data_IF_383593712906
#
_entry.id   IF_383593712906
#
_cell.length_a   1.000
_cell.length_b   1.000
_cell.length_c   1.000
_cell.angle_alpha   90.00
_cell.angle_beta   90.00
_cell.angle_gamma   90.00
#
_symmetry.space_group_name_H-M   'P 1'
#
loop_
_entity.id
_entity.type
_entity.pdbx_description
1 polymer ?
#
# COMPACT_ATOMS: atom_id res chain seq x y z
N UNK A 1 -4.08 17.28 -6.72
CA UNK A 1 -3.59 17.00 -5.63
C UNK A 1 -2.32 18.03 -4.98
N UNK A 2 -2.09 18.93 -5.60
CA UNK A 2 -1.33 20.67 -5.05
C UNK A 2 -1.64 20.86 -4.18
N UNK A 3 -3.28 21.05 -4.15
CA UNK A 3 -3.96 22.56 -3.20
C UNK A 3 -4.29 21.02 -1.59
N UNK A 4 -4.42 19.80 -2.15
CA UNK A 4 -4.48 19.30 -0.75
C UNK A 4 -3.53 18.80 -0.18
N UNK A 5 -2.20 19.09 -0.25
CA UNK A 5 -1.20 18.21 0.19
C UNK A 5 0.02 19.79 0.46
N UNK A 6 -0.48 21.23 -0.25
CA UNK A 6 0.36 21.91 -0.22
C UNK A 6 1.87 21.65 -0.63
N UNK A 7 1.90 20.73 -1.34
CA UNK A 7 3.26 20.33 -2.55
C UNK A 7 3.16 20.28 -3.47
N UNK A 8 4.29 20.06 -4.19
CA UNK A 8 4.58 19.90 -5.82
C UNK A 8 4.10 18.56 -6.03
N UNK A 9 3.65 18.91 -7.44
CA UNK A 9 3.46 17.02 -7.44
C UNK A 9 3.86 16.69 -9.10
N UNK A 10 4.03 15.84 -9.45
CA UNK A 10 4.55 14.99 -10.79
C UNK A 10 3.68 13.80 -10.85
N UNK A 11 2.92 14.17 -11.99
CA UNK A 11 2.29 12.78 -12.38
C UNK A 11 3.05 11.65 -12.72
N UNK A 12 2.67 10.18 -12.11
CA UNK A 12 3.69 9.05 -12.87
C UNK A 12 2.55 7.90 -12.92
N UNK A 13 2.77 7.04 -14.17
CA UNK A 13 2.18 5.99 -14.49
C UNK A 13 1.60 5.33 -13.85
N UNK A 14 2.52 4.50 -12.13
CA UNK A 14 1.99 3.98 -10.89
C UNK A 14 3.18 4.46 -10.02
N UNK A 15 2.30 4.47 -8.33
CA UNK A 15 2.70 4.65 -7.16
C UNK A 15 4.40 4.48 -7.26
N UNK A 16 4.54 2.91 -7.34
CA UNK A 16 5.85 2.32 -7.50
C UNK A 16 7.15 2.89 -8.38
N UNK A 17 6.05 3.13 -9.48
CA UNK A 17 7.09 4.00 -10.10
C UNK A 17 7.86 4.77 -9.84
N UNK A 18 7.01 6.21 -9.37
CA UNK A 18 7.39 7.30 -8.16
C UNK A 18 8.34 6.69 -7.28
N UNK A 19 7.52 6.01 -6.86
CA UNK A 19 8.27 5.53 -5.57
C UNK A 19 10.58 4.96 -5.80
N UNK A 20 10.28 4.42 -7.18
CA UNK A 20 11.14 3.96 -7.28
C UNK A 20 12.49 5.35 -7.89
N UNK A 21 11.66 6.41 -8.49
CA UNK A 21 12.26 7.17 -9.04
C UNK A 21 12.79 7.96 -7.60
N UNK A 22 12.23 8.11 -6.35
CA UNK A 22 12.53 9.13 -5.20
C UNK A 22 13.60 7.96 -4.47
N UNK A 23 13.44 6.96 -4.51
CA UNK A 23 14.71 5.85 -3.94
C UNK A 23 15.90 6.19 -4.58
N UNK A 24 15.84 6.52 -5.82
CA UNK A 24 17.15 6.57 -6.88
C UNK A 24 17.69 7.81 -6.51
N UNK A 25 16.91 8.85 -6.24
CA UNK A 25 17.44 10.61 -6.00
C UNK A 25 17.85 10.67 -4.69
N UNK A 26 17.49 10.22 -3.82
CA UNK A 26 18.32 10.37 -1.65
C UNK A 26 18.59 9.02 -1.61
N UNK A 27 18.51 7.94 -2.13
CA UNK A 27 19.22 6.89 -1.31
C UNK A 27 20.80 6.73 -1.81
N UNK A 28 21.59 6.25 -1.45
CA UNK A 28 23.06 5.73 -2.33
C UNK A 28 22.92 4.01 -2.63
N UNK A 29 23.70 3.77 -3.68
CA UNK A 29 23.10 2.35 -3.68
C UNK A 29 24.12 1.46 -2.61
N UNK A 30 23.20 0.38 -2.29
CA UNK A 30 23.48 -0.42 -1.02
C UNK A 30 22.81 0.04 0.06
N UNK A 31 22.60 1.33 0.11
CA UNK A 31 21.92 1.70 1.15
C UNK A 31 20.40 0.94 1.99
N UNK A 32 20.39 0.83 3.23
CA UNK A 32 19.54 0.17 3.87
C UNK A 32 18.26 1.29 4.27
N UNK A 33 17.05 0.06 3.76
CA UNK A 33 15.63 0.86 3.65
C UNK A 33 14.52 0.28 5.27
N UNK A 34 14.38 1.09 6.32
CA UNK A 34 13.56 0.78 7.08
C UNK A 34 12.22 0.52 6.30
N UNK A 35 11.28 -0.44 6.80
CA UNK A 35 10.23 -0.52 5.90
C UNK A 35 8.89 -1.71 7.04
N UNK A 36 7.43 -1.11 6.70
CA UNK A 36 7.05 -1.99 7.44
C UNK A 36 6.97 -3.54 6.40
N UNK A 37 7.21 -4.64 7.58
CA UNK A 37 7.13 -5.99 7.03
C UNK A 37 5.80 -6.57 6.57
N UNK A 38 4.17 -5.69 6.78
CA UNK A 38 3.19 -6.04 6.46
C UNK A 38 3.37 -4.98 5.20
N UNK A 39 3.35 -5.36 4.34
CA UNK A 39 2.96 -4.61 3.16
C UNK A 39 2.94 -5.13 1.73
N UNK A 40 2.59 -4.33 0.51
CA UNK A 40 2.68 -5.52 -0.46
C UNK A 40 4.08 -5.31 -1.45
N UNK A 41 4.04 -6.83 -1.44
CA UNK A 41 5.20 -7.26 -2.44
C UNK A 41 5.99 -6.47 -3.22
N UNK A 42 5.26 -6.07 -4.43
CA UNK A 42 5.66 -4.82 -5.12
C UNK A 42 6.69 -3.59 -4.51
N UNK A 43 6.31 -3.30 -3.54
CA UNK A 43 6.65 -2.33 -2.70
C UNK A 43 8.25 -2.89 -2.39
N UNK A 44 8.46 -4.31 -1.45
CA UNK A 44 9.37 -4.81 -1.23
C UNK A 44 10.69 -4.72 -2.75
N UNK A 45 10.02 -5.38 -3.76
CA UNK A 45 10.70 -5.42 -4.89
C UNK A 45 11.24 -4.28 -5.79
N UNK A 46 10.29 -3.29 -5.46
CA UNK A 46 10.94 -1.64 -6.13
C UNK A 46 12.50 -1.15 -4.74
N UNK A 47 12.23 -1.49 -3.66
CA UNK A 47 13.25 -1.24 -2.78
C UNK A 47 14.36 -1.73 -3.49
N UNK A 48 14.53 -3.37 -3.61
CA UNK A 48 15.58 -3.88 -4.37
C UNK A 48 15.83 -3.57 -5.54
N UNK A 49 15.06 -3.18 -6.37
CA UNK A 49 15.35 -3.00 -8.08
C UNK A 49 15.80 -1.26 -7.57
N UNK A 50 15.90 -0.48 -6.63
CA UNK A 50 16.26 0.56 -6.93
C UNK A 50 17.95 0.29 -6.29
N UNK A 51 18.41 -0.91 -5.98
CA UNK A 51 19.53 -1.72 -5.43
C UNK A 51 20.10 -1.18 -3.91
N UNK A 52 18.80 -0.70 -2.96
CA UNK A 52 18.96 -0.63 -1.91
C UNK A 52 18.55 -2.09 -1.00
N UNK A 53 18.90 -2.18 0.26
CA UNK A 53 18.50 -3.30 1.22
C UNK A 53 17.24 -3.34 2.22
N UNK A 54 16.20 -3.75 2.11
CA UNK A 54 14.94 -3.58 3.02
C UNK A 54 15.53 -3.81 4.34
N UNK A 55 15.03 -3.01 5.49
CA UNK A 55 15.15 -3.62 6.45
C UNK A 55 13.60 -3.66 7.29
N UNK A 56 13.62 -4.67 8.17
CA UNK A 56 11.95 -4.88 8.30
C UNK A 56 11.98 -4.13 9.47
N UNK A 57 10.70 -3.13 9.91
CA UNK A 57 10.28 -2.37 11.28
C UNK A 57 9.87 -3.58 12.18
N UNK A 58 10.19 -3.51 13.34
CA UNK A 58 9.13 -4.03 14.55
C UNK A 58 7.66 -3.25 14.26
N UNK A 59 6.83 -3.63 13.91
CA UNK A 59 5.14 -2.98 14.05
C UNK A 59 4.38 -3.23 15.68
N UNK A 60 3.80 -1.85 15.79
CA UNK A 60 2.36 -2.31 16.86
C UNK A 60 1.44 -2.85 16.67
N UNK A 61 0.75 -4.15 16.99
CA UNK A 61 0.31 -4.95 17.22
C UNK A 61 -1.35 -4.62 16.18
N UNK A 62 -1.32 -3.49 17.23
CA UNK A 62 -2.98 -2.64 16.90
C UNK A 62 -2.98 -2.10 15.93
N UNK A 63 -2.52 -1.83 14.86
CA UNK A 63 -2.48 -0.69 14.06
C UNK A 63 -1.68 -1.18 12.64
N UNK A 64 -0.75 -1.80 13.04
CA UNK A 64 0.40 -2.26 11.98
C UNK A 64 1.32 -1.16 12.04
N UNK A 65 1.42 0.22 12.36
CA UNK A 65 2.10 0.32 12.25
C UNK A 65 3.62 0.73 12.94
N UNK A 66 4.55 1.28 12.23
CA UNK A 66 6.09 1.27 12.64
C UNK A 66 6.12 1.15 14.30
N UNK A 67 6.51 0.48 15.00
CA UNK A 67 7.13 1.27 16.28
C UNK A 67 8.35 1.77 16.82
N UNK A 68 8.19 3.17 16.71
CA UNK A 68 9.24 3.94 16.35
C UNK A 68 10.55 3.56 17.71
N UNK A 69 9.84 3.15 18.65
CA UNK A 69 10.73 2.66 20.06
C UNK A 69 11.44 1.48 20.36
N UNK A 70 10.82 0.36 19.42
CA UNK A 70 11.52 -1.08 19.31
C UNK A 70 12.41 -0.88 17.89
N UNK A 71 12.68 0.04 17.77
CA UNK A 71 13.98 0.08 16.50
C UNK A 71 14.92 0.06 17.27
N UNK A 72 16.11 -0.50 17.54
CA UNK A 72 17.47 -0.47 18.27
C UNK A 72 18.05 0.86 17.43
N UNK A 73 19.02 1.51 18.90
CA UNK A 73 19.74 2.94 18.09
C UNK A 73 20.67 2.46 16.61
N UNK A 74 21.39 1.28 16.86
CA UNK A 74 22.45 0.25 15.87
C UNK A 74 21.42 0.59 14.37
N UNK A 75 20.56 -0.30 14.85
CA UNK A 75 19.55 0.11 13.21
C UNK A 75 19.58 0.91 12.83
N UNK A 76 18.84 1.90 13.66
CA UNK A 76 18.52 3.91 13.07
C UNK A 76 19.87 3.79 12.41
N UNK A 77 21.18 4.44 13.42
CA UNK A 77 22.61 4.40 13.40
C UNK A 77 22.77 4.06 11.91
N UNK A 78 22.07 2.69 11.21
CA UNK A 78 22.86 1.98 10.17
C UNK A 78 21.96 2.27 8.56
N UNK A 79 20.65 3.50 8.99
CA UNK A 79 19.94 3.59 8.18
C UNK A 79 20.40 4.59 6.88
N UNK A 80 19.63 4.80 5.65
CA UNK A 80 20.07 5.55 4.35
C UNK A 80 18.50 5.79 4.44
N UNK A 81 17.10 5.54 4.58
CA UNK A 81 15.93 6.07 4.68
C UNK A 81 15.23 5.52 5.74
N UNK A 82 14.16 6.14 5.62
CA UNK A 82 12.95 5.62 6.40
C UNK A 82 11.99 5.55 5.20
N UNK A 83 10.86 4.19 4.97
CA UNK A 83 9.92 3.95 3.98
C UNK A 83 8.33 3.97 4.65
N UNK A 84 8.06 4.32 5.64
CA UNK A 84 6.81 4.42 6.13
C UNK A 84 5.65 3.89 4.92
N UNK A 85 4.32 3.08 5.64
CA UNK A 85 3.75 2.35 4.96
C UNK A 85 2.00 2.62 5.69
N UNK A 86 1.16 3.72 4.69
CA UNK A 86 -0.14 4.19 5.43
C UNK A 86 -0.93 2.68 5.11
N UNK A 87 -0.88 2.00 5.58
CA UNK A 87 -1.14 0.29 5.56
C UNK A 87 -2.83 0.58 5.12
N UNK A 88 -3.05 0.50 4.41
CA UNK A 88 -4.92 0.14 3.90
C UNK A 88 -5.37 1.69 4.04
N UNK A 89 -5.00 3.11 4.45
CA UNK A 89 -5.10 4.39 4.42
C UNK A 89 -4.86 4.57 5.79
N UNK A 90 -4.85 3.72 6.80
CA UNK A 90 -4.67 4.20 8.01
C UNK A 90 -3.27 4.72 8.08
N UNK A 91 -3.11 5.94 8.84
CA UNK A 91 -1.42 6.90 8.93
C UNK A 91 -0.86 5.91 9.91
N UNK A 92 0.59 5.93 9.02
CA UNK A 92 1.33 5.36 10.25
C UNK A 92 1.95 7.15 11.05
N UNK A 93 2.91 6.39 12.22
CA UNK A 93 2.95 7.81 12.82
C UNK A 93 4.53 8.49 12.21
N UNK A 94 3.89 8.89 11.04
CA UNK A 94 4.60 9.70 10.59
C UNK A 94 5.60 11.07 11.20
N UNK A 95 4.64 12.22 11.89
CA UNK A 95 5.49 12.93 12.82
C UNK A 95 6.87 12.17 13.61
N UNK A 96 6.29 11.00 14.63
CA UNK A 96 7.51 10.56 15.34
C UNK A 96 8.81 10.09 14.06
N UNK A 97 8.29 9.54 12.81
CA UNK A 97 9.36 9.16 11.93
C UNK A 97 10.19 10.08 11.29
N UNK A 98 9.50 11.64 11.08
CA UNK A 98 10.20 12.63 10.66
C UNK A 98 10.87 13.22 11.56
N UNK A 99 10.74 13.02 13.10
CA UNK A 99 11.46 13.71 13.91
C UNK A 99 12.91 12.96 14.09
N UNK A 100 12.49 11.41 14.08
CA UNK A 100 13.99 10.68 13.95
C UNK A 100 14.66 10.93 12.65
N UNK A 101 13.84 10.64 11.63
CA UNK A 101 14.52 10.89 10.02
C UNK A 101 15.30 12.26 10.19
N UNK A 102 14.89 13.51 10.98
CA UNK A 102 15.62 14.94 10.72
C UNK A 102 16.31 14.78 11.45
N UNK A 103 17.14 14.00 13.22
CA UNK A 103 17.74 13.87 14.05
C UNK A 103 18.49 13.03 13.49
N UNK A 104 18.62 12.19 12.28
CA UNK A 104 20.03 11.46 11.61
C UNK A 104 20.12 12.22 10.76
N UNK A 105 19.81 12.86 10.03
CA UNK A 105 19.74 13.68 8.60
C UNK A 105 19.81 12.92 7.39
N UNK A 106 18.78 11.62 7.51
CA UNK A 106 17.94 10.72 6.31
C UNK A 106 16.40 10.82 5.91
N UNK A 107 16.50 10.82 5.03
CA UNK A 107 14.81 10.93 4.23
C UNK A 107 14.18 9.38 4.60
N UNK A 108 12.79 10.34 4.95
CA UNK A 108 11.54 10.36 4.57
C UNK A 108 10.60 9.60 3.83
N UNK A 109 10.21 8.79 3.49
CA UNK A 109 9.23 8.82 2.37
C UNK A 109 8.08 7.97 2.43
N UNK A 110 7.34 8.54 2.36
CA UNK A 110 5.58 8.14 2.22
C UNK A 110 5.19 7.14 1.47
N UNK A 111 5.00 6.25 1.92
CA UNK A 111 3.75 4.93 0.51
C UNK A 111 2.24 5.22 1.31
N UNK A 112 1.86 6.38 0.20
CA UNK A 112 0.12 6.75 0.68
C UNK A 112 -0.20 6.55 -0.24
N UNK A 113 -0.39 5.40 -1.20
CA UNK A 113 -1.26 4.56 -2.07
C UNK A 113 -2.55 4.44 -1.88
N UNK A 114 -2.91 4.02 -0.71
CA UNK A 114 -4.29 4.14 0.26
C UNK A 114 -4.55 5.04 1.10
N UNK A 115 -4.11 6.05 0.79
CA UNK A 115 -4.29 7.39 2.46
C UNK A 115 -4.28 8.80 1.80
N UNK A 116 -4.89 8.44 0.45
CA UNK A 116 -5.78 10.21 -0.18
C UNK A 116 -6.80 10.57 0.89
N UNK A 117 -6.52 11.32 1.21
CA UNK A 117 -7.36 12.21 2.69
C UNK A 117 -7.58 11.84 3.92
N UNK A 118 -6.23 11.05 4.22
CA UNK A 118 -5.98 10.52 5.66
C UNK A 118 -5.14 11.63 5.99
N UNK A 119 -5.32 12.14 7.75
CA UNK A 119 -4.03 12.53 7.88
C UNK A 119 -3.48 12.13 9.77
N UNK A 120 -2.26 12.80 9.99
CA UNK A 120 -1.93 12.58 11.02
C UNK A 120 -1.09 14.02 11.50
N UNK A 121 -0.92 14.16 12.88
CA UNK A 121 -0.28 15.69 13.48
C UNK A 121 -0.90 16.50 13.13
N UNK A 122 -2.07 16.89 12.31
CA UNK A 122 -3.02 17.84 11.77
C UNK A 122 -2.28 18.00 10.44
N UNK A 123 -2.24 17.53 9.78
CA UNK A 123 -1.67 17.09 8.50
C UNK A 123 -1.68 16.34 7.45
N UNK A 124 -2.29 16.70 6.27
CA UNK A 124 -2.50 15.21 5.04
C UNK A 124 -1.09 14.61 4.99
N UNK A 125 -1.50 12.95 5.01
CA UNK A 125 -0.50 11.63 5.08
C UNK A 125 -0.10 12.08 3.85
N UNK A 126 1.54 12.53 3.61
CA UNK A 126 2.28 12.82 2.35
C UNK A 126 2.72 14.04 2.59
N UNK A 127 1.91 14.48 3.61
CA UNK A 127 2.82 15.74 3.97
C UNK A 127 4.31 16.11 5.37
N UNK A 128 4.47 14.50 5.62
CA UNK A 128 5.43 14.48 6.66
C UNK A 128 7.35 13.91 5.69
N UNK A 129 6.98 13.15 4.80
CA UNK A 129 8.23 12.81 4.29
C UNK A 129 9.38 14.06 3.28
N UNK A 130 10.15 13.82 2.77
CA UNK A 130 11.01 14.10 1.29
C UNK A 130 10.22 13.91 0.18
N UNK A 131 9.56 12.99 0.34
CA UNK A 131 8.57 12.64 -0.98
C UNK A 131 7.45 11.32 -0.24
N UNK A 132 6.44 11.93 -1.13
CA UNK A 132 5.45 10.63 -1.25
C UNK A 132 5.07 10.11 -2.25
N UNK A 133 4.06 9.26 -2.41
CA UNK A 133 3.64 8.30 -3.31
C UNK A 133 2.05 8.13 -3.19
N UNK A 134 1.52 8.66 -3.98
CA UNK A 134 -0.10 8.28 -4.24
C UNK A 134 -0.65 7.51 -5.44
N UNK A 135 -1.52 6.42 -4.88
CA UNK A 135 -2.28 5.65 -6.22
C UNK A 135 -3.55 6.21 -6.80
N UNK A 136 -3.51 6.29 -8.04
CA UNK A 136 -4.76 7.23 -8.35
C UNK A 136 -5.67 5.96 -9.19
N UNK A 137 -5.74 4.91 -8.43
CA UNK A 137 -6.22 3.38 -8.49
C UNK A 137 -6.96 3.20 -7.64
N UNK A 138 -6.83 3.51 -6.39
CA UNK A 138 -7.24 3.41 -5.28
C UNK A 138 -8.66 4.04 -5.54
N UNK A 139 -8.70 4.93 -4.14
CA UNK A 139 -10.19 5.78 -3.94
C UNK A 139 -10.12 6.86 -5.18
N UNK A 140 -9.70 7.60 -6.19
CA UNK A 140 -9.70 7.50 -7.30
C UNK A 140 -10.27 6.91 -8.22
N UNK A 141 -9.98 5.48 -8.37
CA UNK A 141 -10.66 4.60 -8.64
C UNK A 141 -10.55 4.54 -10.78
N UNK A 142 -9.58 5.08 -10.96
CA UNK A 142 -8.48 5.38 -12.49
C UNK A 142 -7.77 4.13 -13.00
N UNK A 143 -8.19 2.76 -12.01
CA UNK A 143 -7.22 1.92 -12.44
C UNK A 143 -6.01 1.63 -12.78
N UNK A 144 -5.32 2.90 -12.92
CA UNK A 144 -3.91 3.27 -13.78
C UNK A 144 -3.20 4.84 -13.01
N UNK A 145 -2.36 5.01 -13.34
CA UNK A 145 -1.68 6.13 -12.37
C UNK A 145 -1.29 6.29 -10.83
N UNK A 146 -0.10 7.40 -10.64
CA UNK A 146 0.09 7.80 -9.14
C UNK A 146 0.70 9.34 -9.33
N UNK A 147 0.76 9.80 -8.17
CA UNK A 147 1.20 11.08 -8.13
C UNK A 147 2.69 10.99 -7.20
N UNK A 148 3.74 11.38 -7.69
CA UNK A 148 4.86 11.75 -6.43
C UNK A 148 5.00 13.27 -6.23
N UNK A 149 5.01 13.14 -5.15
CA UNK A 149 4.60 14.38 -4.56
C UNK A 149 5.94 14.61 -3.56
N UNK A 150 6.22 16.21 -3.40
CA UNK A 150 8.46 16.34 -3.15
C UNK A 150 7.87 17.10 -2.17
N UNK A 151 8.35 17.73 -1.07
CA UNK A 151 9.13 18.94 0.18
C UNK A 151 9.28 19.86 -0.55
N UNK A 152 10.28 19.72 -0.99
CA UNK A 152 11.34 20.96 -1.61
C UNK A 152 10.63 20.96 -2.99
N UNK A 153 10.31 21.87 -3.50
CA UNK A 153 9.72 22.76 -4.92
C UNK A 153 10.92 22.79 -5.98
N UNK A 154 11.97 22.98 -5.50
CA UNK A 154 13.29 23.09 -6.22
C UNK A 154 13.33 21.56 -7.49
N UNK A 155 13.29 20.44 -6.36
CA UNK A 155 13.23 19.14 -6.70
C UNK A 155 12.14 18.42 -7.77
N UNK A 156 10.89 19.17 -7.95
CA UNK A 156 10.01 18.83 -8.98
C UNK A 156 10.07 18.16 -10.36
N UNK A 157 11.30 19.50 -11.09
CA UNK A 157 12.01 19.48 -12.17
C UNK A 157 12.47 18.22 -12.80
N UNK A 158 13.82 18.01 -11.44
CA UNK A 158 14.83 17.19 -11.15
C UNK A 158 14.09 15.67 -11.45
N UNK A 159 12.86 15.80 -10.74
CA UNK A 159 12.48 14.22 -10.18
C UNK A 159 11.16 14.19 -12.05
N UNK A 160 10.86 15.17 -12.33
CA UNK A 160 9.80 14.77 -13.70
C UNK A 160 11.05 14.45 -14.41
N UNK A 161 11.84 15.14 -14.50
CA UNK A 161 12.78 14.39 -15.55
C UNK A 161 13.64 12.93 -15.66
N UNK A 162 13.92 12.87 -14.66
CA UNK A 162 14.13 11.45 -14.45
C UNK A 162 13.03 10.39 -14.31
N UNK A 163 11.86 10.86 -13.85
CA UNK A 163 10.52 10.09 -14.49
C UNK A 163 10.67 9.92 -15.70
N UNK A 164 10.43 11.16 -16.60
CA UNK A 164 10.51 11.16 -17.77
C UNK A 164 11.48 10.37 -18.78
N UNK A 165 12.93 10.14 -18.32
CA UNK A 165 13.86 9.19 -18.92
C UNK A 165 13.73 7.87 -18.80
N UNK A 166 12.89 7.31 -17.66
CA UNK A 166 12.23 6.12 -17.12
C UNK A 166 11.61 5.40 -17.78
N UNK A 167 10.64 6.63 -18.41
CA UNK A 167 9.11 6.01 -18.81
C UNK A 167 9.46 4.79 -20.23
N UNK A 168 8.56 4.04 -20.61
CA UNK A 168 8.28 3.47 -21.51
C UNK A 168 7.53 4.53 -22.58
N UNK A 169 7.63 4.36 -24.30
CA UNK A 169 7.05 4.80 -25.24
C UNK A 169 5.90 4.62 -24.76
N UNK A 170 4.44 5.75 -25.33
CA UNK A 170 3.37 5.26 -25.26
C UNK A 170 2.84 4.38 -26.44
N UNK A 171 2.13 3.23 -26.21
CA UNK A 171 1.57 2.08 -26.78
C UNK A 171 -0.09 2.30 -27.21
N UNK A 172 0.10 2.44 -28.55
CA UNK A 172 -1.71 2.91 -28.88
C UNK A 172 -2.63 1.77 -28.27
N UNK A 173 -2.25 0.59 -28.46
CA UNK A 173 -2.90 -0.46 -28.37
C UNK A 173 -2.90 -1.03 -26.55
N UNK A 174 -2.57 -0.56 -26.02
CA UNK A 174 -2.44 -0.43 -24.31
C UNK A 174 -3.41 0.79 -23.96
N UNK A 175 -3.64 2.24 -24.53
CA UNK A 175 -4.63 3.15 -24.65
C UNK A 175 -6.05 2.21 -25.02
N UNK A 176 -5.79 1.48 -25.91
CA UNK A 176 -7.29 0.95 -26.38
C UNK A 176 -7.71 0.01 -25.11
N UNK A 177 -7.08 -1.00 -25.02
CA UNK A 177 -7.31 -1.97 -23.91
C UNK A 177 -7.70 -0.95 -22.65
N UNK A 178 -7.17 -0.55 -22.11
CA UNK A 178 -7.66 0.51 -21.03
C UNK A 178 -8.98 1.15 -20.87
N UNK A 179 -9.10 1.87 -22.64
CA UNK A 179 -10.14 2.15 -22.72
C UNK A 179 -11.26 1.15 -22.53
N UNK A 180 -11.47 -0.32 -23.42
CA UNK A 180 -12.41 -1.07 -23.64
C UNK A 180 -12.41 -1.77 -22.41
N UNK A 181 -11.37 -1.82 -20.80
CA UNK A 181 -11.68 -3.06 -20.33
C UNK A 181 -12.57 -2.95 -19.69
N UNK A 182 -13.31 -1.19 -18.77
CA UNK A 182 -14.49 -1.93 -18.17
C UNK A 182 -15.65 -2.10 -19.19
N UNK A 183 -15.85 -2.11 -20.16
CA UNK A 183 -17.14 -2.47 -21.05
C UNK A 183 -16.88 -3.74 -20.53
N UNK A 184 -15.45 -4.76 -21.03
CA UNK A 184 -15.72 -5.82 -21.15
C UNK A 184 -15.54 -6.19 -19.51
N UNK A 185 -14.99 -5.86 -18.80
CA UNK A 185 -15.39 -6.35 -17.19
C UNK A 185 -17.01 -6.07 -17.01
N UNK A 186 -17.94 -5.16 -17.48
CA UNK A 186 -19.40 -5.01 -17.14
C UNK A 186 -20.07 -6.25 -18.39
N UNK A 187 -19.99 -6.45 -19.33
CA UNK A 187 -19.95 -7.63 -19.90
C UNK A 187 -20.35 -8.78 -19.37
N UNK A 188 -19.06 -8.96 -18.90
CA UNK A 188 -18.71 -10.34 -18.44
C UNK A 188 -19.37 -10.31 -17.25
N UNK A 189 -19.39 -9.69 -16.37
CA UNK A 189 -20.43 -9.43 -15.02
C UNK A 189 -22.10 -9.99 -15.40
N UNK A 190 -22.83 -9.04 -16.22
CA UNK A 190 -24.06 -9.11 -16.96
C UNK A 190 -24.23 -10.21 -17.32
N UNK A 191 -22.76 -10.83 -18.22
CA UNK A 191 -23.51 -12.25 -18.72
C UNK A 191 -23.06 -13.20 -17.90
N UNK A 192 -22.95 -13.15 -16.68
CA UNK A 192 -22.56 -14.30 -15.33
C UNK A 192 -21.13 -15.11 -16.00
N UNK A 193 -20.37 -14.51 -17.23
CA UNK A 193 -19.54 -15.19 -17.32
C UNK A 193 -18.32 -15.33 -16.40
N UNK A 194 -18.16 -14.70 -15.36
CA UNK A 194 -17.29 -14.71 -14.08
C UNK A 194 -16.36 -15.71 -14.00
N UNK A 195 -17.09 -17.03 -13.76
CA UNK A 195 -16.14 -18.30 -13.46
C UNK A 195 -15.51 -18.39 -14.71
N UNK A 196 -16.11 -18.62 -15.64
CA UNK A 196 -15.52 -18.88 -17.23
C UNK A 196 -13.97 -18.38 -17.75
N UNK A 197 -14.31 -16.51 -17.65
CA UNK A 197 -13.46 -15.51 -17.47
C UNK A 197 -12.47 -15.90 -16.95
N UNK A 198 -12.44 -15.91 -15.59
CA UNK A 198 -11.32 -16.54 -14.18
C UNK A 198 -10.52 -17.82 -15.05
N UNK A 199 -11.11 -18.57 -15.70
CA UNK A 199 -10.59 -19.37 -15.72
C UNK A 199 -9.84 -19.59 -17.15
N UNK A 200 -10.29 -18.96 -18.38
CA UNK A 200 -9.57 -18.44 -19.22
C UNK A 200 -7.93 -17.58 -19.05
N UNK A 201 -8.34 -16.63 -17.85
CA UNK A 201 -7.11 -15.91 -17.53
C UNK A 201 -6.24 -16.97 -16.64
N UNK A 202 -6.98 -18.07 -15.98
CA UNK A 202 -5.66 -18.45 -15.02
C UNK A 202 -4.90 -19.74 -16.11
N UNK A 203 -5.51 -20.04 -17.97
CA UNK A 203 -5.34 -20.80 -18.50
C UNK A 203 -4.39 -20.10 -19.38
N UNK A 204 -4.33 -19.32 -19.45
CA UNK A 204 -3.14 -18.06 -20.14
C UNK A 204 -2.50 -17.61 -19.51
N UNK A 205 -2.32 -17.63 -17.79
CA UNK A 205 -1.08 -16.87 -17.20
C UNK A 205 -0.85 -15.62 -16.52
N UNK A 206 -2.32 -15.47 -17.32
CA UNK A 206 -2.72 -13.68 -16.74
C UNK A 206 -3.61 -13.41 -15.25
N UNK A 207 -3.40 -14.30 -14.72
CA UNK A 207 -3.92 -14.05 -13.68
C UNK A 207 -3.02 -13.00 -12.45
N UNK A 208 -3.44 -12.19 -11.78
CA UNK A 208 -2.47 -10.91 -11.08
C UNK A 208 -2.37 -11.40 -9.89
N UNK A 209 -1.89 -12.37 -9.37
CA UNK A 209 -2.04 -13.50 -8.19
C UNK A 209 -2.79 -14.62 -7.87
N UNK A 210 -2.10 -15.77 -8.15
CA UNK A 210 -2.82 -16.64 -7.58
C UNK A 210 -2.71 -16.78 -5.64
N UNK A 211 -1.55 -16.60 -5.23
CA UNK A 211 -1.38 -16.78 -3.95
C UNK A 211 -0.89 -15.44 -3.43
N UNK A 212 -0.99 -15.53 -1.98
CA UNK A 212 -1.20 -13.74 -1.30
C UNK A 212 0.53 -12.92 -1.46
N UNK A 213 1.73 -14.16 -1.66
CA UNK A 213 2.66 -13.95 -1.85
C UNK A 213 3.38 -14.08 -2.96
N UNK A 214 3.78 -13.56 -3.86
CA UNK A 214 4.49 -13.85 -5.26
C UNK A 214 5.71 -14.47 -4.83
N UNK A 215 6.07 -15.45 -6.18
CA UNK A 215 6.89 -16.86 -5.92
C UNK A 215 8.61 -15.49 -5.98
N UNK A 216 9.00 -15.93 -5.36
CA UNK A 216 10.16 -15.68 -5.26
C UNK A 216 11.19 -15.84 -6.49
N UNK A 217 11.56 -17.06 -7.01
CA UNK A 217 12.50 -17.87 -8.05
C UNK A 217 14.02 -17.28 -7.79
N UNK A 218 14.19 -17.90 -6.76
CA UNK A 218 15.67 -17.46 -6.20
C UNK A 218 16.85 -17.23 -7.14
N UNK A 219 16.95 -17.86 -8.29
CA UNK A 219 18.08 -18.03 -9.11
C UNK A 219 17.67 -16.42 -10.11
N UNK A 220 16.29 -16.37 -10.25
CA UNK A 220 16.12 -15.29 -10.98
C UNK A 220 15.88 -13.68 -10.41
N UNK A 221 15.80 -13.83 -8.90
CA UNK A 221 15.75 -12.76 -8.33
C UNK A 221 17.83 -12.22 -7.86
N UNK A 222 18.06 -13.14 -7.75
CA UNK A 222 19.82 -13.24 -7.50
C UNK A 222 20.43 -12.52 -8.97
N UNK A 223 19.86 -13.06 -9.88
CA UNK A 223 20.25 -12.30 -11.32
C UNK A 223 20.04 -11.00 -11.22
N UNK A 224 18.57 -10.53 -11.06
CA UNK A 224 17.50 -9.40 -10.94
C UNK A 224 18.90 -8.23 -10.17
N UNK A 225 18.74 -8.96 -8.51
CA UNK A 225 19.58 -7.95 -7.27
C UNK A 225 21.15 -7.87 -7.87
N UNK A 226 22.24 -8.93 -9.23
CA UNK A 226 23.24 -8.22 -9.57
C UNK A 226 23.40 -7.26 -10.63
N UNK A 227 22.48 -6.77 -11.23
CA UNK A 227 22.06 -5.92 -12.18
C UNK A 227 21.00 -4.61 -11.40
N UNK A 228 21.20 -4.76 -10.58
CA UNK A 228 20.14 -3.49 -9.79
C UNK A 228 21.62 -2.24 -9.49
N UNK A 229 20.74 -1.17 -9.63
CA UNK A 229 19.79 -0.79 -10.10
C UNK A 229 19.16 -1.10 -11.21
N UNK A 230 18.04 -1.26 -11.04
CA UNK A 230 17.24 -1.04 -12.28
C UNK A 230 15.78 -1.79 -12.56
N UNK A 231 14.95 -1.56 -13.17
CA UNK A 231 13.55 -1.82 -13.14
C UNK A 231 13.48 -2.96 -14.35
N UNK A 232 14.30 -3.43 -15.02
CA UNK A 232 13.64 -4.59 -16.32
C UNK A 232 13.91 -5.66 -15.77
N UNK A 233 15.05 -5.98 -15.12
CA UNK A 233 15.47 -7.45 -13.87
C UNK A 233 14.32 -7.57 -13.54
N UNK A 234 13.54 -6.67 -13.02
CA UNK A 234 12.73 -6.68 -11.25
C UNK A 234 11.10 -7.02 -11.94
N UNK A 235 10.87 -6.39 -13.25
CA UNK A 235 9.61 -6.58 -13.73
C UNK A 235 8.51 -7.62 -14.09
N UNK A 236 9.15 -9.36 -13.46
CA UNK A 236 8.70 -10.02 -13.06
C UNK A 236 7.92 -10.22 -11.73
N UNK A 237 8.62 -9.35 -10.56
CA UNK A 237 7.92 -9.03 -9.60
C UNK A 237 7.34 -7.62 -8.90
N UNK A 238 7.55 -6.80 -10.06
CA UNK A 238 7.43 -5.01 -10.07
C UNK A 238 6.21 -4.86 -10.82
N UNK A 239 6.14 -5.57 -12.12
CA UNK A 239 4.76 -5.70 -12.91
C UNK A 239 3.51 -6.45 -12.31
N UNK A 240 2.96 -6.70 -11.88
CA UNK A 240 1.66 -7.07 -11.27
C UNK A 240 0.44 -6.79 -11.55
N UNK A 241 0.23 -5.81 -12.70
CA UNK A 241 -0.80 -5.34 -13.04
C UNK A 241 -0.82 -5.94 -14.64
N UNK A 242 -2.08 -5.73 -15.54
CA UNK A 242 -2.10 -6.12 -16.55
C UNK A 242 -2.16 -4.89 -17.60
N UNK A 243 -1.77 -3.64 -16.98
CA UNK A 243 -1.35 -2.45 -17.21
C UNK A 243 0.42 -2.23 -16.94
N UNK A 244 0.76 -1.66 -17.69
CA UNK A 244 2.37 -1.87 -17.89
C UNK A 244 2.62 -0.20 -16.79
N UNK A 245 3.11 -0.52 -15.81
CA UNK A 245 3.74 0.64 -14.64
C UNK A 245 4.26 1.65 -15.04
N UNK A 246 5.00 1.40 -16.19
CA UNK A 246 6.22 2.42 -16.85
C UNK A 246 5.65 3.17 -18.03
N UNK A 247 4.76 2.42 -18.61
CA UNK A 247 3.91 3.17 -19.90
C UNK A 247 3.44 5.02 -19.73
N UNK A 248 4.29 5.90 -20.50
CA UNK A 248 3.51 7.27 -20.38
C UNK A 248 2.21 7.26 -20.84
N UNK A 249 1.23 8.31 -19.91
CA UNK A 249 -0.27 8.37 -19.70
C UNK A 249 -0.73 8.89 -20.89
N UNK A 250 -1.54 8.29 -22.02
CA UNK A 250 -2.57 8.94 -22.42
C UNK A 250 -3.91 9.70 -22.14
N UNK A 251 -4.83 10.07 -23.09
CA UNK A 251 -5.87 10.86 -23.37
C UNK A 251 -7.01 9.86 -22.34
N UNK A 252 -6.63 8.97 -22.57
CA UNK A 252 -8.28 7.77 -22.47
C UNK A 252 -7.75 7.89 -20.51
N UNK A 253 -6.61 7.52 -20.01
CA UNK A 253 -5.95 7.25 -18.71
C UNK A 253 -6.09 9.16 -17.76
N UNK A 254 -5.82 9.57 -18.60
CA UNK A 254 -5.44 11.11 -17.49
C UNK A 254 -7.08 11.65 -17.68
N UNK A 255 -8.28 11.46 -19.03
CA UNK A 255 -9.79 11.66 -18.84
C UNK A 255 -10.49 11.06 -17.56
N UNK A 256 -10.05 9.55 -17.26
CA UNK A 256 -10.23 8.91 -16.20
C UNK A 256 -9.80 9.05 -15.05
N UNK A 257 -8.62 9.86 -14.87
CA UNK A 257 -7.92 10.52 -13.58
C UNK A 257 -9.01 11.50 -13.54
N UNK A 258 -9.20 12.63 -14.07
CA UNK A 258 -9.93 13.63 -13.89
C UNK A 258 -11.09 13.53 -13.27
N UNK A 259 -11.93 12.93 -14.42
CA UNK A 259 -13.56 12.07 -13.98
C UNK A 259 -13.38 11.82 -12.32
N UNK A 260 -12.66 10.52 -12.08
CA UNK A 260 -12.24 10.39 -10.53
C UNK A 260 -11.57 11.56 -9.67
N UNK A 261 -10.88 12.41 -10.00
CA UNK A 261 -10.85 13.40 -9.16
C UNK A 261 -11.91 14.14 -8.25
N UNK A 262 -12.88 14.31 -9.58
CA UNK A 262 -14.24 15.20 -9.73
C UNK A 262 -14.71 14.66 -8.45
N UNK A 263 -15.14 13.74 -8.23
CA UNK A 263 -15.78 12.87 -7.40
C UNK A 263 -15.38 12.21 -6.52
N UNK A 264 -13.72 12.60 -5.83
CA UNK A 264 -12.61 12.10 -4.99
C UNK A 264 -13.43 12.45 -3.60
N UNK A 265 -13.79 13.66 -3.53
CA UNK A 265 -14.38 14.12 -1.97
C UNK A 265 -15.61 13.44 -1.30
N UNK A 266 -16.48 12.72 -2.51
CA UNK A 266 -17.79 12.32 -1.99
C UNK A 266 -17.65 10.43 -1.66
N UNK A 267 -16.28 10.15 -2.39
CA UNK A 267 -16.05 8.66 -2.60
C UNK A 267 -15.15 9.10 -0.78
N UNK A 268 -14.27 10.31 -0.25
CA UNK A 268 -13.98 10.15 0.38
C UNK A 268 -14.62 10.26 2.36
N UNK A 269 -16.24 11.22 1.86
CA UNK A 269 -16.72 10.99 2.82
C UNK A 269 -17.07 9.53 2.83
N UNK A 270 -17.95 8.80 1.69
CA UNK A 270 -18.78 7.26 1.82
C UNK A 270 -17.67 6.83 2.42
N UNK A 271 -16.73 6.96 1.86
CA UNK A 271 -15.12 5.95 2.77
C UNK A 271 -15.28 5.85 4.25
N UNK A 272 -15.00 7.24 5.00
CA UNK A 272 -15.35 7.75 6.15
C UNK A 272 -16.38 7.00 6.81
N UNK A 273 -18.09 7.15 6.60
CA UNK A 273 -18.96 6.99 7.22
C UNK A 273 -18.98 5.43 7.44
N UNK A 274 -18.43 4.54 6.35
CA UNK A 274 -18.42 3.47 6.16
C UNK A 274 -17.47 2.71 7.36
N UNK A 275 -16.19 3.26 7.05
CA UNK A 275 -15.18 3.00 8.11
C UNK A 275 -15.33 3.10 9.38
N UNK A 276 -16.26 4.53 9.70
CA UNK A 276 -17.42 4.38 11.46
C UNK A 276 -17.90 3.63 12.03
N UNK A 277 -18.55 3.05 10.73
CA UNK A 277 -19.49 2.20 11.13
C UNK A 277 -19.24 0.42 11.54
N UNK A 278 -17.66 0.26 10.51
CA UNK A 278 -16.79 -0.85 10.93
C UNK A 278 -16.02 -0.25 12.13
N UNK A 279 -15.46 0.40 12.93
CA UNK A 279 -15.10 1.25 13.91
C UNK A 279 -15.73 0.54 14.95
N UNK A 280 -16.98 0.74 14.77
CA UNK A 280 -17.92 0.63 16.21
C UNK A 280 -18.33 -1.03 16.31
N UNK A 281 -17.64 -1.92 15.51
CA UNK A 281 -17.93 -3.08 15.81
C UNK A 281 -16.58 -3.96 16.71
N UNK A 282 -16.90 -4.97 17.25
CA UNK A 282 -16.14 -5.74 18.14
C UNK A 282 -14.89 -6.48 17.52
N UNK A 283 -15.03 -6.33 16.13
CA UNK A 283 -13.56 -6.53 15.45
C UNK A 283 -12.52 -5.41 15.32
N UNK A 284 -13.03 -4.10 15.63
CA UNK A 284 -12.18 -3.53 15.49
C UNK A 284 -10.98 -3.01 15.83
N UNK A 285 -10.79 -3.78 16.78
CA UNK A 285 -9.16 -4.19 17.87
C UNK A 285 -9.76 -3.49 18.81
N UNK A 286 -8.63 -3.32 19.59
CA UNK A 286 -8.33 -3.15 21.47
C UNK A 286 -8.62 -1.86 21.56
N UNK A 287 -8.13 -0.65 20.93
CA UNK A 287 -7.75 0.64 21.39
C UNK A 287 -8.76 1.72 20.29
N UNK A 288 -9.45 1.06 19.68
CA UNK A 288 -9.93 1.90 18.17
C UNK A 288 -8.96 2.50 17.31
N UNK A 289 -7.90 1.96 17.04
CA UNK A 289 -7.11 2.57 16.87
C UNK A 289 -6.55 3.89 16.67
N UNK A 290 -5.66 4.42 16.94
CA UNK A 290 -5.48 5.64 17.05
C UNK A 290 -4.84 6.55 15.86
N UNK A 291 -4.40 6.16 14.56
CA UNK A 291 -4.51 6.18 13.54
C UNK A 291 -5.85 6.16 12.68
N UNK A 292 -6.59 5.70 13.24
CA UNK A 292 -8.31 5.61 12.19
C UNK A 292 -8.94 6.45 12.42
N UNK A 293 -8.38 7.74 13.63
CA UNK A 293 -9.40 7.83 13.49
C UNK A 293 -8.51 9.97 13.47
N UNK A 294 -8.85 11.00 13.15
CA UNK A 294 -8.45 12.39 13.08
C UNK A 294 -8.17 12.85 14.26
N UNK A 295 -7.08 13.14 14.65
CA UNK A 295 -7.25 13.85 16.25
C UNK A 295 -7.60 15.12 16.56
N UNK A 296 -7.41 15.75 15.29
CA UNK A 296 -8.29 17.09 14.75
C UNK A 296 -9.63 17.14 15.16
N UNK A 297 -10.36 16.10 14.40
CA UNK A 297 -11.39 16.25 13.79
C UNK A 297 -12.89 15.13 14.26
N UNK A 298 -11.47 14.29 15.63
CA UNK A 298 -12.66 13.27 15.97
C UNK A 298 -12.85 11.69 15.12
N UNK A 299 -13.15 12.80 13.80
CA UNK A 299 -13.61 11.64 12.54
C UNK A 299 -13.25 10.34 12.38
N UNK A 300 -13.45 9.15 12.00
CA UNK A 300 -12.73 8.47 11.26
C UNK A 300 -12.11 8.82 9.60
N UNK A 301 -10.59 7.86 9.85
CA UNK A 301 -10.29 8.50 8.59
C UNK A 301 -10.79 7.92 7.22
N UNK A 302 -10.69 8.20 5.85
CA UNK A 302 -11.49 8.06 4.77
C UNK A 302 -10.50 6.56 4.51
N UNK A 303 -10.39 4.88 5.46
CA UNK A 303 -9.70 3.88 4.70
C UNK A 303 -10.44 4.02 3.34
N UNK A 304 -9.18 3.19 2.83
CA UNK A 304 -9.04 2.52 1.64
C UNK A 304 -9.54 0.66 1.85
N UNK A 305 -9.19 0.40 2.96
CA UNK A 305 -9.86 -0.75 3.58
C UNK A 305 -9.73 -0.87 5.00
N UNK A 306 -10.39 -1.49 5.55
CA UNK A 306 -10.48 -1.48 6.99
C UNK A 306 -10.11 -2.88 7.97
N UNK A 307 -9.05 -2.77 8.35
CA UNK A 307 -8.35 -4.13 8.71
C UNK A 307 -8.92 -4.42 10.03
N UNK A 308 -10.31 -5.39 9.86
CA UNK A 308 -10.62 -5.90 11.13
C UNK A 308 -10.18 -6.98 11.80
N UNK A 309 -10.28 -7.39 12.75
CA UNK A 309 -9.15 -8.00 13.28
C UNK A 309 -10.08 -9.35 14.14
N UNK A 310 -9.91 -10.57 13.54
CA UNK A 310 -10.85 -11.89 13.76
C UNK A 310 -10.08 -12.94 14.02
N UNK A 311 -10.11 -13.81 14.95
CA UNK A 311 -9.88 -14.79 15.00
C UNK A 311 -9.54 -15.79 13.87
N UNK A 312 -10.50 -16.10 13.49
CA UNK A 312 -10.35 -17.43 12.46
C UNK A 312 -10.30 -16.40 10.61
N UNK A 313 -9.03 -15.57 10.31
CA UNK A 313 -9.45 -15.02 9.19
C UNK A 313 -9.73 -15.54 7.82
N UNK A 314 -9.69 -17.13 8.03
CA UNK A 314 -9.74 -17.86 6.75
C UNK A 314 -11.40 -18.37 6.34
N UNK A 315 -11.75 -18.48 7.56
CA UNK A 315 -13.64 -18.83 7.69
C UNK A 315 -13.89 -17.49 8.00
N UNK A 316 -13.32 -16.24 7.85
CA UNK A 316 -14.24 -14.84 7.83
C UNK A 316 -14.23 -14.54 6.35
N UNK A 317 -13.45 -15.06 5.64
CA UNK A 317 -12.91 -14.73 4.47
C UNK A 317 -14.21 -15.45 3.74
N UNK A 318 -13.70 -16.83 3.81
CA UNK A 318 -15.13 -17.86 3.26
C UNK A 318 -16.42 -17.52 3.60
N UNK A 319 -17.05 -16.84 4.68
CA UNK A 319 -17.94 -16.21 5.04
C UNK A 319 -18.62 -14.94 4.01
N UNK A 320 -18.08 -13.96 3.89
CA UNK A 320 -17.48 -13.10 2.73
C UNK A 320 -18.02 -13.91 1.22
N UNK A 321 -17.31 -14.15 1.03
CA UNK A 321 -16.95 -14.90 -0.62
C UNK A 321 -18.28 -15.40 -0.54
N UNK A 322 -18.68 -16.61 0.15
CA UNK A 322 -20.46 -17.02 -0.02
C UNK A 322 -21.34 -15.38 0.04
N UNK A 323 -21.34 -14.05 0.25
CA UNK A 323 -21.85 -13.31 -0.31
C UNK A 323 -21.20 -12.32 -1.41
N UNK A 324 -20.40 -12.58 -2.34
CA UNK A 324 -19.75 -11.97 -3.08
C UNK A 324 -19.11 -10.57 -2.50
N UNK A 325 -18.43 -10.33 -1.06
CA UNK A 325 -17.80 -9.84 -1.11
C UNK A 325 -16.50 -9.90 -0.95
N UNK A 326 -15.67 -9.34 -1.43
CA UNK A 326 -14.16 -9.77 -2.10
C UNK A 326 -13.45 -9.08 -0.76
N UNK A 327 -12.34 -9.28 -0.09
CA UNK A 327 -11.38 -8.93 1.04
C UNK A 327 -10.45 -8.57 -0.13
N UNK A 328 -9.55 -7.04 0.72
CA UNK A 328 -7.96 -6.97 0.21
C UNK A 328 -7.46 -7.55 0.11
N UNK A 329 -6.30 -7.36 -0.68
CA UNK A 329 -5.17 -7.90 -0.16
C UNK A 329 -4.55 -8.31 1.25
N UNK A 330 -3.95 -9.55 1.73
CA UNK A 330 -3.44 -9.88 2.95
C UNK A 330 -2.36 -10.16 2.43
N UNK A 331 -1.65 -9.30 3.51
CA UNK A 331 0.05 -9.83 4.06
C UNK A 331 0.73 -10.19 4.56
N UNK A 332 0.21 -11.70 4.61
CA UNK A 332 0.48 -13.04 5.35
C UNK A 332 0.96 -13.91 4.24
N UNK A 333 2.26 -14.27 4.53
CA UNK A 333 3.15 -14.07 5.81
C UNK A 333 3.72 -12.41 5.94
N UNK A 334 4.17 -11.95 6.61
CA UNK A 334 5.23 -10.80 6.76
C UNK A 334 6.59 -10.95 5.70
N UNK A 335 6.89 -9.84 5.10
CA UNK A 335 8.31 -9.72 4.44
C UNK A 335 9.19 -10.29 4.99
N UNK A 336 9.42 -10.48 6.27
CA UNK A 336 10.91 -11.09 6.79
C UNK A 336 10.67 -12.57 6.79
N UNK A 337 9.34 -12.73 7.08
CA UNK A 337 9.10 -14.73 6.94
C UNK A 337 9.15 -15.51 5.42
N UNK A 338 8.47 -14.31 4.52
CA UNK A 338 8.63 -14.20 3.18
C UNK A 338 9.72 -14.67 2.34
N UNK A 339 10.59 -13.73 2.90
CA UNK A 339 11.75 -13.08 1.92
C UNK A 339 13.09 -13.62 2.50
N UNK A 340 13.64 -13.90 3.75
CA UNK A 340 14.36 -14.42 4.77
C UNK A 340 15.25 -13.30 4.44
N UNK A 341 16.31 -13.79 4.96
CA UNK A 341 17.86 -12.91 5.56
C UNK A 341 18.31 -12.59 4.22
N UNK A 342 18.27 -13.52 3.31
CA UNK A 342 19.07 -13.45 2.21
C UNK A 342 18.82 -12.13 1.74
N UNK A 343 17.16 -11.58 1.48
CA UNK A 343 16.91 -10.49 0.62
C UNK A 343 16.66 -8.99 1.76
N UNK A 344 16.04 -9.21 2.94
CA UNK A 344 15.89 -7.99 3.73
C UNK A 344 16.84 -8.89 5.28
N UNK A 345 17.18 -7.79 5.88
CA UNK A 345 17.39 -7.72 7.55
C UNK A 345 15.92 -7.56 8.20
N UNK A 346 16.01 -8.70 9.03
CA UNK A 346 14.96 -8.95 9.41
C UNK A 346 14.15 -7.96 10.85
N UNK A 347 12.94 -8.02 11.01
CA UNK A 347 12.57 -7.26 12.23
C UNK A 347 13.38 -7.68 13.51
N UNK A 348 13.66 -6.75 14.88
CA UNK A 348 14.23 -6.93 15.66
C UNK A 348 13.03 -7.77 16.88
N UNK A 349 11.59 -6.96 16.55
CA UNK A 349 10.30 -7.97 17.13
C UNK A 349 9.66 -7.70 15.86
N UNK A 350 9.01 -9.52 15.32
CA UNK A 350 9.12 -9.66 14.47
C UNK A 350 7.06 -10.07 14.63
N UNK A 351 7.15 -10.35 16.06
CA UNK A 351 5.56 -11.20 16.47
C UNK A 351 4.18 -9.95 16.36
N UNK A 352 4.66 -8.84 16.75
CA UNK A 352 3.82 -7.81 16.68
C UNK A 352 3.15 -7.84 14.02
N UNK A 353 3.76 -7.84 13.69
CA UNK A 353 3.76 -8.01 12.37
C UNK A 353 3.07 -9.49 12.07
N UNK A 354 3.76 -10.39 12.79
CA UNK A 354 3.28 -11.85 12.58
C UNK A 354 1.29 -12.26 13.17
N UNK A 355 1.32 -11.80 14.52
CA UNK A 355 0.05 -11.53 14.82
C UNK A 355 -0.77 -11.04 13.68
N UNK A 356 -0.34 -9.42 13.62
CA UNK A 356 -1.51 -8.57 12.79
C UNK A 356 -1.86 -9.12 11.11
N UNK A 357 -0.88 -9.74 10.78
CA UNK A 357 -0.97 -10.38 9.29
C UNK A 357 -1.76 -11.45 9.53
N UNK A 358 -1.47 -11.91 10.49
CA UNK A 358 -2.44 -13.66 10.56
C UNK A 358 -3.90 -13.10 10.96
N UNK A 359 -4.59 -12.09 11.58
CA UNK A 359 -5.41 -11.16 12.29
C UNK A 359 -6.06 -10.61 11.03
N UNK A 360 -5.55 -9.62 10.01
CA UNK A 360 -6.06 -8.82 10.19
C UNK A 360 -7.28 -9.18 8.23
N UNK A 361 -8.04 -8.52 8.77
CA UNK A 361 -9.30 -8.54 7.60
C UNK A 361 -9.76 -7.60 6.69
N UNK A 362 -9.06 -7.49 6.11
CA UNK A 362 -9.13 -5.68 5.42
C UNK A 362 -10.25 -5.94 4.26
N UNK A 363 -11.34 -5.34 4.62
CA UNK A 363 -12.46 -4.99 4.14
C UNK A 363 -13.08 -3.39 3.87
N UNK A 364 -13.67 -3.72 2.83
CA UNK A 364 -13.95 -2.32 2.07
C UNK A 364 -15.18 -1.41 2.54
N UNK A 365 -14.73 -0.19 2.81
CA UNK A 365 -15.98 0.71 3.91
C UNK A 365 -17.41 0.93 3.18
N UNK A 366 -16.98 0.73 2.08
CA UNK A 366 -18.38 1.09 1.26
C UNK A 366 -19.50 0.04 1.30
N UNK A 367 -18.80 -1.07 2.03
CA UNK A 367 -19.55 -2.50 1.95
C UNK A 367 -20.06 -2.49 3.26
N UNK A 368 -19.74 -1.93 3.96
CA UNK A 368 -19.81 -2.12 5.78
C UNK A 368 -21.11 -2.68 5.97
N UNK A 369 -22.07 -2.48 5.86
CA UNK A 369 -23.53 -3.04 6.62
C UNK A 369 -23.36 -4.40 5.89
N UNK A 370 -23.23 -4.79 4.84
CA UNK A 370 -23.66 -6.36 4.38
C UNK A 370 -21.89 -6.90 5.02
N UNK A 371 -20.97 -6.37 4.83
CA UNK A 371 -19.92 -7.15 5.58
C UNK A 371 -19.69 -7.21 7.50
N UNK A 372 -20.79 -6.68 8.42
CA UNK A 372 -21.50 -6.74 9.58
C UNK A 372 -21.75 -7.67 9.28
N UNK A 373 -22.88 -7.58 8.46
CA UNK A 373 -24.16 -8.58 8.67
C UNK A 373 -23.51 -9.96 8.46
N UNK A 374 -22.79 -10.16 7.49
CA UNK A 374 -22.65 -11.59 6.97
C UNK A 374 -21.01 -11.89 7.83
N UNK A 375 -20.42 -11.36 8.52
CA UNK A 375 -19.55 -11.80 9.45
C UNK A 375 -20.34 -11.81 11.26
N UNK A 376 -21.30 -11.55 11.55
CA UNK A 376 -22.54 -11.48 12.19
C UNK A 376 -23.33 -13.01 12.23
N UNK A 377 -23.81 -13.06 10.91
CA UNK A 377 -24.51 -14.31 11.00
C UNK A 377 -23.91 -15.85 10.65
N UNK A 378 -22.57 -15.33 10.21
CA UNK A 378 -20.92 -16.42 10.28
C UNK A 378 -20.71 -16.98 11.98
N UNK A 379 -21.02 -15.95 12.54
CA UNK A 379 -20.33 -16.24 14.26
C UNK A 379 -18.97 -15.62 14.24
N UNK A 380 -18.67 -14.88 13.39
CA UNK A 380 -17.32 -14.76 13.44
C UNK A 380 -16.67 -14.32 14.77
N UNK A 381 -15.81 -14.10 15.02
CA UNK A 381 -15.17 -14.14 16.75
C UNK A 381 -14.02 -13.08 16.17
N UNK A 382 -13.79 -11.70 17.63
CA UNK A 382 -12.98 -11.21 17.04
C UNK A 382 -11.45 -12.03 17.82
N UNK A 383 -10.63 -11.52 16.89
CA UNK A 383 -9.25 -11.98 18.01
C UNK A 383 -9.27 -10.85 19.05
N UNK A 384 -8.14 -12.10 19.45
CA UNK A 384 -7.28 -11.41 21.47
C UNK A 384 -6.42 -11.24 20.64
N UNK A 385 -5.58 -10.54 21.14
CA UNK A 385 -3.97 -10.56 21.14
C UNK A 385 -3.64 -11.21 22.69
N UNK A 386 -2.02 -12.04 22.60
CA UNK A 386 -1.65 -12.19 23.61
C UNK A 386 -1.31 -11.45 24.64
N UNK A 387 -1.50 -11.64 25.57
CA UNK A 387 -0.32 -10.66 26.91
C UNK A 387 0.31 -10.50 26.89
N UNK A 388 0.89 -8.85 26.94
CA UNK A 388 2.30 -8.24 26.83
C UNK A 388 2.27 -8.12 25.15
N UNK A 389 1.26 -8.83 24.11
CA UNK A 389 1.97 -8.24 23.11
C UNK A 389 1.45 -6.84 22.50
N UNK A 390 -0.01 -6.26 23.35
CA UNK A 390 -0.51 -4.79 23.22
C UNK A 390 0.05 -4.51 24.76
N UNK A 391 0.94 -3.29 24.67
CA UNK A 391 1.07 -2.41 25.80
C UNK A 391 -0.52 -1.99 26.34
N UNK A 392 -0.83 -2.04 27.56
CA UNK A 392 -1.90 -1.65 28.63
C UNK A 392 -1.71 -0.16 28.15
N UNK A 393 -3.14 0.13 27.71
CA UNK A 393 -2.40 1.42 27.57
C UNK A 393 -2.51 2.29 28.54
N UNK A 394 -1.65 3.16 29.06
CA UNK A 394 -1.44 4.32 29.35
C UNK A 394 -2.41 5.49 29.39
#
# INVERSE_FOLDING_TARGET
MRGRLDRECVYVPSCRFGLYAALRHWCPPGGRVLMSPVNDDVIFFVVLAAGLRPVQAPLDPSDASIDVDAVPDDVWGSLSAVLTTNLYGNPDRAPRLRARCDALGIPLFEDAAHAIGSEVGGRPVGAWGDASVFSLSKHVGAKAGGILAVADPGLRETLAKTCEDLLLPRRTRAEVAYAARPYAEAAVRGLGLRRAAWATLRLLGRMEREEIRMPLRPQELARAAASAPGLDAHDPWVRVDMHDYRLRGGRFRLGRIGRGLDRLDQVLAECRAGTELLLSTPWAGPAGWEGTRSRTSGTAQPLFRVPLLVADRDAAVRALAKRGIVVGYLYDPPLDDYAGAALTDPSPAPEGARWFARHALPVEPLRARAVIAALQESGVRPAKAPEGLIPSGG
#
